data_IF_976229717748
#
_entry.id   IF_976229717748
#
_cell.length_a   1.000
_cell.length_b   1.000
_cell.length_c   1.000
_cell.angle_alpha   90.00
_cell.angle_beta   90.00
_cell.angle_gamma   90.00
#
_symmetry.space_group_name_H-M   'P 1'
#
loop_
_entity.id
_entity.type
_entity.pdbx_description
1 polymer ?
#
# COMPACT_ATOMS: atom_id res chain seq x y z
N UNK A 1 6.91 -2.63 -7.93
CA UNK A 1 7.93 -3.65 -8.16
C UNK A 1 9.04 -1.83 -8.26
N UNK A 2 10.02 -1.70 -7.04
CA UNK A 2 11.46 -0.94 -7.45
C UNK A 2 11.89 -0.76 -8.16
N UNK A 3 12.82 -2.36 -8.67
CA UNK A 3 13.70 -2.28 -9.90
C UNK A 3 12.68 -1.63 -11.15
N UNK A 4 11.68 -1.88 -11.32
CA UNK A 4 11.35 -1.74 -12.65
C UNK A 4 10.23 -0.17 -12.66
N UNK A 5 10.36 0.13 -11.23
CA UNK A 5 10.03 1.24 -11.13
C UNK A 5 8.55 1.65 -11.54
N UNK A 6 7.47 0.35 -11.39
CA UNK A 6 6.05 0.34 -11.92
C UNK A 6 5.14 -0.37 -10.73
N UNK A 7 4.14 0.12 -10.94
CA UNK A 7 2.76 -0.96 -10.59
C UNK A 7 2.80 -1.72 -11.09
N UNK A 8 2.29 -3.26 -10.45
CA UNK A 8 1.77 -4.18 -10.92
C UNK A 8 0.71 -4.65 -10.63
N UNK A 9 -0.17 -5.37 -11.09
CA UNK A 9 -1.21 -6.28 -10.86
C UNK A 9 -1.21 -7.41 -9.90
N UNK A 10 -1.93 -8.00 -8.91
CA UNK A 10 -1.73 -8.86 -8.09
C UNK A 10 -1.75 -10.19 -8.40
N UNK A 11 -2.17 -10.57 -9.79
CA UNK A 11 -1.30 -11.61 -10.89
C UNK A 11 0.21 -11.40 -11.26
N UNK A 12 0.93 -10.67 -11.24
CA UNK A 12 2.16 -10.54 -11.59
C UNK A 12 3.12 -10.63 -10.27
N UNK A 13 2.74 -10.79 -9.16
CA UNK A 13 3.38 -11.32 -7.82
C UNK A 13 3.11 -12.72 -7.31
N UNK A 14 4.36 -12.87 -7.32
CA UNK A 14 4.45 -14.43 -6.68
C UNK A 14 5.30 -14.39 -5.09
N UNK A 15 4.99 -15.53 -4.67
CA UNK A 15 5.07 -15.02 -3.17
C UNK A 15 6.05 -16.42 -3.17
N UNK A 16 7.25 -16.38 -2.33
CA UNK A 16 7.90 -17.14 -1.76
C UNK A 16 8.03 -16.66 -0.14
N UNK A 17 7.82 -18.49 0.36
CA UNK A 17 8.31 -18.71 2.09
C UNK A 17 9.56 -18.42 2.24
N UNK A 18 9.91 -17.29 3.34
CA UNK A 18 11.57 -16.92 3.44
C UNK A 18 11.86 -16.83 4.62
N UNK A 19 13.18 -17.41 5.47
CA UNK A 19 13.50 -17.08 6.76
C UNK A 19 13.53 -15.73 7.08
N UNK A 20 13.26 -15.27 7.87
CA UNK A 20 13.11 -13.74 8.80
C UNK A 20 12.74 -13.67 10.04
N UNK A 21 12.65 -12.64 10.60
CA UNK A 21 12.68 -11.71 11.72
C UNK A 21 11.67 -11.06 12.00
N UNK A 22 10.96 -11.13 13.44
CA UNK A 22 10.07 -10.42 14.25
C UNK A 22 10.48 -9.51 15.00
N UNK A 23 10.36 -8.64 14.71
CA UNK A 23 11.42 -7.67 15.91
C UNK A 23 9.97 -6.86 16.94
N UNK A 24 10.30 -7.28 18.20
CA UNK A 24 9.44 -6.60 19.51
C UNK A 24 10.12 -5.06 19.86
N UNK A 25 8.97 -4.67 19.72
CA UNK A 25 10.02 -3.26 20.30
C UNK A 25 8.59 -2.27 21.15
N UNK A 26 9.18 -1.30 22.07
CA UNK A 26 8.40 0.09 22.63
C UNK A 26 7.71 1.20 21.28
N UNK A 27 6.39 1.20 21.94
CA UNK A 27 5.98 2.78 21.38
C UNK A 27 5.78 3.15 23.03
N UNK A 28 6.29 4.09 23.04
CA UNK A 28 6.45 5.12 24.42
C UNK A 28 4.82 5.82 24.61
N UNK A 29 3.93 5.59 25.22
CA UNK A 29 2.92 6.58 25.64
C UNK A 29 3.67 7.66 26.22
N UNK A 30 2.57 8.98 25.48
CA UNK A 30 3.38 10.34 25.53
C UNK A 30 3.27 10.93 26.53
N UNK A 31 3.96 11.14 27.40
CA UNK A 31 4.06 12.05 28.58
C UNK A 31 3.88 10.89 29.86
N UNK A 32 4.41 9.57 29.37
CA UNK A 32 4.48 8.45 30.32
C UNK A 32 5.08 7.85 30.67
N UNK A 33 6.24 6.93 31.55
CA UNK A 33 6.96 5.58 31.42
C UNK A 33 6.28 4.59 30.77
N UNK A 34 5.21 4.21 30.83
CA UNK A 34 4.38 3.33 29.92
C UNK A 34 4.59 3.20 28.55
N UNK A 35 4.44 2.04 28.28
CA UNK A 35 4.95 2.08 26.91
C UNK A 35 3.75 0.63 26.39
N UNK A 36 3.55 0.74 24.94
CA UNK A 36 2.67 -0.32 24.13
C UNK A 36 4.12 -1.11 23.56
N UNK A 37 4.13 -2.42 23.67
CA UNK A 37 4.62 -3.49 22.77
C UNK A 37 3.86 -4.15 21.78
N UNK A 38 5.03 -3.84 20.61
CA UNK A 38 4.62 -3.79 18.98
C UNK A 38 5.47 -5.04 18.79
N UNK A 39 5.11 -6.24 17.73
CA UNK A 39 5.67 -6.86 16.96
C UNK A 39 5.87 -6.24 15.33
N UNK A 40 6.43 -6.33 14.58
CA UNK A 40 6.78 -5.96 12.92
C UNK A 40 7.71 -6.88 12.77
N UNK A 41 7.10 -7.40 11.10
CA UNK A 41 8.66 -7.64 10.31
C UNK A 41 8.99 -7.06 9.47
N UNK A 42 8.86 -5.66 9.35
CA UNK A 42 9.43 -4.12 8.69
C UNK A 42 9.73 -3.38 9.53
N UNK A 43 10.67 -3.48 10.13
CA UNK A 43 10.63 -2.36 11.22
C UNK A 43 11.00 -0.81 10.67
N UNK A 44 11.69 -1.09 9.32
CA UNK A 44 12.12 0.50 7.98
C UNK A 44 10.54 1.05 8.22
N UNK A 45 9.54 0.54 8.42
CA UNK A 45 8.42 1.17 7.63
C UNK A 45 7.31 1.51 9.09
N UNK A 46 8.22 1.63 10.56
CA UNK A 46 7.63 2.33 11.73
C UNK A 46 8.09 3.87 11.39
N UNK A 47 8.96 4.46 10.50
CA UNK A 47 8.65 5.66 9.82
C UNK A 47 7.91 6.80 9.14
N UNK A 48 6.59 5.90 8.90
CA UNK A 48 5.87 5.53 8.10
C UNK A 48 4.20 6.09 9.30
N UNK A 49 4.49 5.33 9.93
CA UNK A 49 2.98 5.12 11.60
C UNK A 49 2.34 6.03 11.54
N UNK A 50 0.91 6.10 11.56
CA UNK A 50 0.33 7.57 11.62
C UNK A 50 -0.54 6.30 13.17
N UNK A 51 -1.19 5.16 13.35
CA UNK A 51 -1.65 4.66 15.16
C UNK A 51 -1.12 3.69 15.14
N UNK A 52 -1.21 3.64 16.49
CA UNK A 52 -1.03 2.25 16.98
C UNK A 52 -2.48 0.81 17.06
N UNK A 53 -2.59 0.02 16.70
CA UNK A 53 -3.72 -0.26 16.89
C UNK A 53 -3.67 -1.72 17.46
N UNK A 54 -4.84 -1.85 18.84
CA UNK A 54 -5.12 -3.29 19.74
C UNK A 54 -6.23 -3.49 19.45
N UNK A 55 -6.82 -4.71 19.76
CA UNK A 55 -8.30 -5.01 19.90
C UNK A 55 -8.98 -4.59 20.89
N UNK A 56 -10.24 -4.44 20.49
CA UNK A 56 -10.88 -3.60 21.86
C UNK A 56 -11.57 -4.59 22.77
N UNK A 57 -11.36 -5.65 22.90
CA UNK A 57 -11.63 -6.63 23.96
C UNK A 57 -10.06 -6.72 24.84
N UNK A 58 -9.20 -6.64 23.91
CA UNK A 58 -8.05 -7.00 25.03
C UNK A 58 -7.51 -5.75 26.27
N UNK A 59 -7.94 -6.39 27.65
CA UNK A 59 -8.06 -5.86 28.81
C UNK A 59 -6.58 -5.40 29.12
N UNK A 60 -5.76 -5.94 28.35
CA UNK A 60 -4.11 -5.52 28.74
C UNK A 60 -4.12 -3.99 28.19
N UNK A 61 -4.31 -3.60 27.29
CA UNK A 61 -4.53 -2.22 26.43
C UNK A 61 -5.63 -1.18 26.00
N UNK A 62 -6.64 -1.39 26.97
CA UNK A 62 -7.67 -0.76 26.73
C UNK A 62 -8.13 0.37 27.10
N UNK A 63 -6.85 0.43 28.23
CA UNK A 63 -6.68 1.59 28.80
C UNK A 63 -6.00 2.59 28.24
N UNK A 64 -5.31 2.51 27.22
CA UNK A 64 -4.66 3.01 26.61
C UNK A 64 -4.85 3.40 25.28
N UNK A 65 -6.00 2.70 24.98
CA UNK A 65 -6.96 3.60 23.66
C UNK A 65 -7.72 5.10 23.98
N UNK A 66 -7.49 5.44 22.88
CA UNK A 66 -7.87 7.58 22.89
C UNK A 66 -6.65 8.24 23.45
N UNK A 67 -5.51 7.38 23.85
CA UNK A 67 -3.79 8.13 24.30
C UNK A 67 -3.61 8.25 23.06
N UNK A 68 -2.10 8.78 22.75
CA UNK A 68 -1.30 8.53 21.92
C UNK A 68 0.30 8.20 22.44
N UNK A 69 1.04 7.64 21.64
CA UNK A 69 2.11 7.21 21.42
C UNK A 69 3.28 7.71 20.55
N UNK A 70 4.82 7.67 20.95
CA UNK A 70 5.62 8.27 20.30
C UNK A 70 5.91 7.30 19.33
N UNK A 71 6.41 7.84 17.93
CA UNK A 71 7.05 7.10 16.84
C UNK A 71 8.58 7.03 17.15
N UNK A 72 8.91 5.53 17.61
CA UNK A 72 10.25 5.66 17.39
C UNK A 72 11.17 6.18 16.18
N UNK A 73 12.54 6.63 16.72
CA UNK A 73 13.04 7.33 15.67
C UNK A 73 12.47 8.55 14.96
N UNK A 74 11.46 8.75 15.18
CA UNK A 74 10.77 9.84 14.00
C UNK A 74 10.93 11.52 14.82
N UNK A 75 11.83 11.74 15.61
CA UNK A 75 12.14 13.17 16.49
C UNK A 75 10.60 13.89 17.23
N UNK A 76 10.13 12.78 18.16
CA UNK A 76 9.34 12.63 19.04
C UNK A 76 7.60 12.92 18.07
N UNK A 77 7.07 12.84 17.20
CA UNK A 77 5.96 12.22 16.04
C UNK A 77 5.30 11.61 16.85
N UNK A 78 4.02 12.02 17.72
CA UNK A 78 2.81 11.79 18.71
C UNK A 78 1.89 10.85 17.36
N UNK A 79 1.16 9.93 17.49
CA UNK A 79 0.23 9.53 16.98
C UNK A 79 -0.73 8.28 17.81
N UNK A 80 -2.33 8.64 17.48
CA UNK A 80 -2.86 7.94 18.02
C UNK A 80 -3.05 6.62 18.35
N UNK A 81 -3.51 5.90 19.64
CA UNK A 81 -3.55 4.65 20.16
C UNK A 81 -5.22 4.65 19.67
N UNK A 82 -5.43 3.23 18.59
CA UNK A 82 -7.05 3.26 18.11
C UNK A 82 -7.07 1.64 18.78
N UNK A 83 -8.73 1.45 18.66
CA UNK A 83 -8.80 0.15 18.47
C UNK A 83 -9.87 -0.43 17.77
N UNK A 84 -9.10 -1.65 16.92
CA UNK A 84 -9.99 -2.44 15.34
C UNK A 84 -9.91 -3.89 15.96
N UNK A 85 -10.92 -4.39 15.52
CA UNK A 85 -10.97 -5.85 15.67
C UNK A 85 -10.25 -6.69 14.21
N UNK A 86 -10.00 -6.06 13.58
CA UNK A 86 -8.59 -6.96 12.76
C UNK A 86 -7.77 -7.33 13.25
N UNK A 87 -7.00 -6.72 14.83
CA UNK A 87 -5.91 -6.68 15.29
C UNK A 87 -6.30 -8.29 16.18
N UNK A 88 -5.51 -9.50 15.55
CA UNK A 88 -5.24 -10.35 16.74
C UNK A 88 -4.63 -10.84 18.14
N UNK A 89 -5.11 -10.25 18.80
CA UNK A 89 -5.27 -10.64 20.16
C UNK A 89 -3.60 -11.69 20.38
N UNK A 90 -3.60 -12.77 20.16
CA UNK A 90 -2.74 -13.82 20.12
C UNK A 90 -1.00 -13.97 19.26
N UNK A 91 -1.46 -12.88 18.44
CA UNK A 91 -0.59 -12.78 17.19
C UNK A 91 0.87 -11.73 18.10
N UNK A 92 2.03 -11.53 18.21
CA UNK A 92 2.76 -11.02 18.52
C UNK A 92 3.09 -10.57 19.59
N UNK A 93 2.46 -9.42 19.66
CA UNK A 93 2.05 -8.84 21.07
C UNK A 93 0.70 -8.49 21.64
N UNK A 94 -0.33 -8.78 20.72
CA UNK A 94 -1.77 -7.99 20.57
C UNK A 94 -2.33 -6.58 20.35
N UNK A 95 -0.71 -6.00 19.52
CA UNK A 95 -1.12 -4.71 18.88
C UNK A 95 -0.14 -4.40 18.20
N UNK A 96 -0.36 -3.98 16.94
CA UNK A 96 -0.01 -3.92 15.78
C UNK A 96 0.19 -2.19 15.47
N UNK A 97 1.53 -1.87 14.56
CA UNK A 97 1.84 -0.91 14.32
C UNK A 97 0.53 -0.60 13.05
N UNK A 98 0.26 1.03 12.74
CA UNK A 98 -0.31 1.20 11.45
C UNK A 98 -0.07 1.77 10.85
N UNK A 99 0.55 1.37 9.42
CA UNK A 99 1.73 2.54 8.28
C UNK A 99 0.41 2.21 6.76
N UNK A 100 -0.52 3.05 6.68
CA UNK A 100 -1.10 3.17 5.37
C UNK A 100 -0.26 3.40 4.15
N UNK A 101 0.85 4.33 4.23
CA UNK A 101 1.36 4.01 3.19
C UNK A 101 2.15 2.99 2.46
N UNK A 102 2.27 1.66 3.33
CA UNK A 102 3.14 0.55 2.94
C UNK A 102 2.60 -0.34 3.32
N UNK A 103 1.22 -1.08 3.96
CA UNK A 103 0.65 -2.38 3.82
C UNK A 103 -0.50 -1.97 3.19
N UNK A 104 -1.16 -2.90 1.89
CA UNK A 104 -2.55 -3.03 2.11
C UNK A 104 -3.49 -2.70 3.06
N UNK A 105 -3.41 -3.41 4.23
CA UNK A 105 -4.08 -3.66 5.04
C UNK A 105 -4.12 -2.48 6.50
N UNK A 106 -3.12 -2.17 6.95
CA UNK A 106 -3.13 -0.58 7.21
C UNK A 106 -3.52 0.48 6.72
N UNK A 107 -3.33 0.13 5.08
CA UNK A 107 -4.14 1.32 4.47
C UNK A 107 -5.48 1.48 4.57
N UNK A 108 -6.36 -0.38 4.32
CA UNK A 108 -7.58 -0.16 4.91
C UNK A 108 -8.69 0.50 6.15
N UNK A 109 -7.85 -0.17 7.49
CA UNK A 109 -7.50 0.63 8.43
C UNK A 109 -7.35 1.80 8.72
N UNK A 110 -6.32 2.59 8.11
CA UNK A 110 -6.30 4.10 7.86
C UNK A 110 -7.27 4.50 7.56
N UNK A 111 -7.80 4.18 6.14
CA UNK A 111 -9.12 4.95 5.75
C UNK A 111 -10.60 4.78 6.85
N UNK A 112 -10.68 3.74 7.42
CA UNK A 112 -11.46 3.42 8.58
C UNK A 112 -11.57 4.78 9.70
N UNK A 113 -10.70 4.79 9.79
CA UNK A 113 -10.04 5.97 11.34
C UNK A 113 -9.33 7.00 10.15
N UNK A 114 -10.00 7.69 9.03
CA UNK A 114 -9.22 8.52 8.58
C UNK A 114 -7.70 9.13 9.06
N UNK A 115 -6.47 8.47 8.87
CA UNK A 115 -5.44 8.36 9.39
C UNK A 115 -4.63 8.74 8.07
N UNK A 116 -3.50 9.85 8.50
CA UNK A 116 -3.00 10.20 7.30
C UNK A 116 -2.56 9.00 6.71
N UNK A 117 -2.00 9.38 5.23
CA UNK A 117 -1.15 8.34 5.01
C UNK A 117 0.17 8.71 4.57
N UNK A 118 1.58 8.65 5.10
CA UNK A 118 2.57 8.98 4.44
C UNK A 118 3.41 8.08 4.15
N UNK A 119 3.80 8.33 2.78
CA UNK A 119 4.61 8.10 2.52
C UNK A 119 5.90 8.09 2.40
N UNK A 120 6.90 6.89 2.88
CA UNK A 120 8.20 7.18 3.25
C UNK A 120 9.20 6.80 2.46
N UNK A 121 8.87 6.61 1.14
CA UNK A 121 9.57 5.49 0.22
C UNK A 121 9.42 6.66 -1.04
N UNK A 122 11.05 6.54 -1.74
CA UNK A 122 10.68 6.67 -3.20
C UNK A 122 10.51 5.08 -4.08
N UNK A 123 10.37 5.57 -5.48
CA UNK A 123 9.55 4.79 -6.55
C UNK A 123 10.87 3.22 -6.60
N UNK A 124 12.04 3.52 -6.02
CA UNK A 124 13.25 2.37 -6.38
C UNK A 124 13.48 1.54 -5.06
N UNK A 125 12.79 2.69 -3.72
CA UNK A 125 12.26 1.53 -2.38
C UNK A 125 13.71 2.62 -1.55
N UNK A 126 14.61 3.51 -1.86
CA UNK A 126 15.60 4.29 -0.74
C UNK A 126 14.06 5.05 -0.45
N UNK A 127 14.67 5.47 0.91
CA UNK A 127 13.73 6.11 1.82
C UNK A 127 14.03 7.91 1.10
N UNK A 128 12.59 8.80 1.82
CA UNK A 128 12.33 10.30 1.33
C UNK A 128 12.18 10.52 2.51
N UNK A 129 12.08 12.52 2.27
CA UNK A 129 12.42 12.96 3.54
C UNK A 129 11.53 12.95 4.65
N UNK A 130 9.96 12.14 4.31
CA UNK A 130 9.66 11.47 5.83
C UNK A 130 10.14 10.94 6.31
N UNK A 131 11.49 9.83 6.00
CA UNK A 131 11.94 9.42 7.02
C UNK A 131 13.06 9.53 7.92
N UNK A 132 13.57 11.27 7.69
CA UNK A 132 14.11 11.73 8.57
C UNK A 132 15.73 11.64 8.32
N UNK A 133 16.33 11.13 9.80
CA UNK A 133 17.92 10.82 9.27
C UNK A 133 18.46 9.52 8.19
N UNK A 134 17.08 8.83 8.35
CA UNK A 134 17.27 7.99 7.39
C UNK A 134 16.61 8.14 5.73
N UNK A 135 16.93 9.24 5.34
CA UNK A 135 16.68 9.75 4.20
C UNK A 135 17.67 9.32 3.45
N UNK A 136 17.15 8.99 2.12
CA UNK A 136 18.45 8.68 0.88
C UNK A 136 18.80 7.15 0.90
N UNK A 137 18.51 6.58 1.90
CA UNK A 137 19.21 4.97 2.64
C UNK A 137 18.68 4.20 2.02
N UNK A 138 18.42 3.21 1.45
CA UNK A 138 17.73 1.70 0.90
C UNK A 138 17.12 0.71 1.93
N UNK A 139 15.68 0.66 1.95
CA UNK A 139 15.04 0.12 3.10
C UNK A 139 15.78 -0.95 3.51
N UNK A 140 16.31 -1.66 3.13
CA UNK A 140 17.04 -3.09 4.05
C UNK A 140 18.27 -2.62 4.72
N UNK A 141 18.88 -0.82 4.20
CA UNK A 141 20.02 -0.56 5.33
C UNK A 141 19.24 0.40 6.13
N UNK A 142 18.22 0.81 6.34
CA UNK A 142 17.61 1.42 7.00
C UNK A 142 16.81 0.37 7.71
N UNK A 143 16.56 -0.76 7.69
CA UNK A 143 16.03 -1.76 8.84
C UNK A 143 16.96 -2.21 9.81
N UNK A 144 18.11 -2.49 9.37
CA UNK A 144 19.41 -3.02 9.90
C UNK A 144 19.90 -1.59 11.08
N UNK A 145 19.96 -0.04 10.58
CA UNK A 145 20.43 1.01 10.73
C UNK A 145 19.15 1.43 11.96
N UNK A 146 18.11 1.44 11.54
CA UNK A 146 16.66 2.08 12.25
C UNK A 146 16.66 0.89 14.00
N UNK A 147 16.94 -0.24 13.46
CA UNK A 147 17.00 -1.06 14.14
C UNK A 147 17.80 -1.41 15.28
N UNK A 148 19.47 -0.86 15.20
CA UNK A 148 20.60 -0.71 16.05
C UNK A 148 20.67 0.48 16.76
N UNK A 149 19.83 1.99 16.31
CA UNK A 149 19.44 2.98 16.36
C UNK A 149 18.44 2.91 17.84
N UNK A 150 17.56 2.21 17.84
CA UNK A 150 16.45 1.58 18.24
C UNK A 150 16.81 0.80 19.83
N UNK A 151 18.08 -0.02 19.75
CA UNK A 151 19.02 -0.74 20.61
C UNK A 151 19.31 -0.02 21.69
N UNK A 152 20.20 1.36 20.60
CA UNK A 152 21.25 2.10 21.71
C UNK A 152 19.78 3.39 22.85
N UNK A 153 18.37 3.45 22.02
CA UNK A 153 17.54 3.84 23.13
C UNK A 153 17.15 3.19 23.57
N UNK A 154 17.67 1.90 24.14
CA UNK A 154 16.66 1.18 25.07
C UNK A 154 15.24 0.87 24.29
N UNK A 155 14.93 0.65 23.24
CA UNK A 155 13.33 0.68 22.47
C UNK A 155 13.15 -0.32 22.56
N UNK A 156 13.73 -1.05 21.94
CA UNK A 156 13.52 -3.04 21.47
C UNK A 156 13.86 -3.96 22.96
N UNK A 157 12.73 -4.56 22.59
CA UNK A 157 12.57 -5.67 23.93
C UNK A 157 13.43 -7.52 23.33
N UNK A 158 12.69 -7.78 22.29
CA UNK A 158 13.60 -9.15 21.24
C UNK A 158 13.15 -9.37 19.53
N UNK A 159 14.04 -10.21 19.66
CA UNK A 159 14.09 -10.89 18.24
C UNK A 159 13.85 -12.05 17.88
N UNK A 160 13.05 -12.42 17.19
CA UNK A 160 12.67 -13.68 17.19
C UNK A 160 12.53 -14.15 15.33
N UNK A 161 13.06 -14.86 14.93
CA UNK A 161 12.99 -15.65 14.16
C UNK A 161 11.52 -16.10 13.43
N UNK A 162 11.00 -16.09 12.14
CA UNK A 162 10.02 -15.80 11.96
C UNK A 162 10.01 -16.28 10.29
N UNK A 163 9.20 -17.56 9.77
CA UNK A 163 8.92 -17.04 8.48
C UNK A 163 7.83 -16.23 7.69
N UNK A 164 8.34 -15.63 7.20
CA UNK A 164 7.63 -14.77 5.90
C UNK A 164 7.23 -14.86 4.73
N UNK A 165 5.84 -14.84 4.18
CA UNK A 165 5.51 -14.92 2.75
C UNK A 165 5.90 -13.64 1.87
N UNK A 166 6.88 -13.49 1.53
CA UNK A 166 7.06 -12.19 0.51
C UNK A 166 6.55 -12.42 -0.95
N UNK A 167 6.11 -11.15 -1.26
CA UNK A 167 5.62 -11.20 -1.97
C UNK A 167 6.77 -10.23 -3.19
N UNK A 168 7.38 -11.19 -4.38
CA UNK A 168 7.64 -10.94 -5.19
C UNK A 168 7.00 -10.65 -7.00
N UNK A 169 8.33 -9.94 -7.71
CA UNK A 169 7.64 -9.35 -9.26
C UNK A 169 8.03 -10.85 -9.60
N UNK A 170 6.78 -11.43 -10.61
CA UNK A 170 7.14 -12.11 -11.04
C UNK A 170 8.47 -12.03 -12.45
N UNK A 171 8.43 -11.11 -13.08
CA UNK A 171 9.37 -10.54 -14.41
C UNK A 171 11.06 -10.40 -13.56
N UNK A 172 10.86 -9.72 -12.42
CA UNK A 172 12.51 -9.01 -12.17
C UNK A 172 12.57 -9.63 -10.76
N UNK A 173 12.21 -10.57 -10.29
CA UNK A 173 12.27 -11.47 -8.57
C UNK A 173 12.45 -10.26 -7.67
N UNK A 174 12.55 -9.07 -7.47
CA UNK A 174 12.51 -7.77 -6.55
C UNK A 174 11.31 -8.17 -5.93
N UNK A 175 11.83 -7.61 -4.67
CA UNK A 175 10.28 -7.98 -3.44
C UNK A 175 9.35 -6.58 -3.76
N UNK A 176 8.27 -6.68 -4.04
CA UNK A 176 7.31 -5.89 -4.41
C UNK A 176 6.67 -4.90 -2.86
N UNK A 177 7.58 -3.46 -2.96
CA UNK A 177 6.86 -2.66 -2.07
C UNK A 177 5.24 -2.30 -2.60
N UNK A 178 4.65 -2.14 -1.47
CA UNK A 178 3.21 -1.24 -1.65
C UNK A 178 3.96 0.06 -1.41
N UNK A 179 2.74 0.47 -2.38
CA UNK A 179 2.66 2.38 -2.05
C UNK A 179 1.93 2.84 -2.73
N UNK A 180 1.25 3.91 -1.92
CA UNK A 180 -0.02 4.53 -2.30
C UNK A 180 0.70 5.71 -3.50
N UNK A 181 0.15 5.38 -4.29
CA UNK A 181 0.22 6.11 -5.46
C UNK A 181 -1.48 6.31 -6.46
N UNK A 182 -1.59 7.71 -7.19
CA UNK A 182 -2.78 7.75 -8.48
C UNK A 182 -2.48 6.77 -9.37
N UNK A 183 -3.17 6.15 -9.98
CA UNK A 183 -3.60 5.23 -10.57
C UNK A 183 -4.35 4.85 -11.39
N UNK A 184 -4.55 4.27 -12.39
CA UNK A 184 -6.02 3.83 -13.54
C UNK A 184 -6.26 2.76 -13.15
N UNK A 185 -7.59 2.55 -12.48
CA UNK A 185 -8.24 1.29 -12.13
C UNK A 185 -9.54 0.98 -13.79
N UNK A 186 -9.96 0.07 -14.00
CA UNK A 186 -10.92 -0.57 -14.13
C UNK A 186 -11.76 -1.10 -13.26
N UNK A 187 -12.72 -0.59 -13.31
CA UNK A 187 -13.99 -1.26 -11.91
C UNK A 187 -14.81 -2.66 -12.68
N UNK A 188 -13.95 -3.48 -11.88
CA UNK A 188 -14.17 -4.95 -12.58
C UNK A 188 -15.29 -5.77 -12.27
N UNK A 189 -16.07 -5.11 -11.26
CA UNK A 189 -17.67 -6.16 -10.72
C UNK A 189 -18.16 -6.31 -11.53
N UNK A 190 -18.91 -5.28 -12.28
CA UNK A 190 -20.25 -5.61 -13.39
C UNK A 190 -19.25 -6.65 -14.56
N UNK A 191 -18.39 -6.52 -15.01
CA UNK A 191 -17.75 -7.12 -16.03
C UNK A 191 -17.33 -8.61 -15.45
N UNK A 192 -17.07 -9.10 -14.30
CA UNK A 192 -17.25 -10.14 -13.30
C UNK A 192 -18.28 -11.05 -13.15
N UNK A 193 -19.26 -10.26 -13.16
CA UNK A 193 -20.82 -11.00 -13.18
C UNK A 193 -20.74 -11.30 -14.34
N UNK A 194 -20.80 -10.35 -15.49
CA UNK A 194 -21.24 -10.64 -16.57
C UNK A 194 -20.66 -12.27 -17.21
N UNK A 195 -19.24 -12.10 -16.83
CA UNK A 195 -18.60 -13.54 -17.49
C UNK A 195 -18.84 -14.00 -16.26
N UNK A 196 -19.36 -14.40 -15.04
CA UNK A 196 -20.12 -15.75 -14.34
C UNK A 196 -21.09 -15.87 -14.79
N UNK A 197 -22.20 -15.37 -15.34
CA UNK A 197 -23.00 -15.36 -15.75
C UNK A 197 -23.58 -16.17 -17.08
N UNK A 198 -22.41 -15.96 -18.25
CA UNK A 198 -22.24 -16.55 -19.21
C UNK A 198 -21.94 -17.86 -19.26
N UNK A 199 -21.40 -18.81 -18.03
CA UNK A 199 -20.65 -20.00 -17.87
C UNK A 199 -21.92 -20.36 -17.49
N UNK A 200 -22.58 -20.19 -16.38
CA UNK A 200 -23.79 -20.26 -15.26
C UNK A 200 -25.06 -20.81 -16.45
N UNK A 201 -25.07 -19.62 -17.24
CA UNK A 201 -26.36 -19.90 -18.54
C UNK A 201 -25.75 -21.05 -19.62
N UNK A 202 -24.46 -21.46 -19.76
CA UNK A 202 -24.34 -22.32 -20.62
C UNK A 202 -24.12 -21.70 -22.03
N UNK A 203 -23.54 -20.18 -22.26
CA UNK A 203 -23.25 -19.13 -23.25
C UNK A 203 -22.30 -20.06 -23.57
N UNK A 204 -21.10 -20.04 -21.90
CA UNK A 204 -19.60 -20.25 -22.38
C UNK A 204 -19.77 -22.20 -21.89
N UNK A 205 -18.92 -22.49 -22.33
CA UNK A 205 -18.31 -24.10 -21.90
C UNK A 205 -16.63 -24.22 -21.18
N UNK A 206 -16.81 -24.65 -20.24
CA UNK A 206 -15.21 -24.37 -19.68
C UNK A 206 -15.04 -25.97 -19.75
N UNK A 207 -13.98 -26.44 -20.33
CA UNK A 207 -13.19 -27.88 -20.58
C UNK A 207 -11.75 -27.75 -20.26
N UNK A 208 -11.42 -28.46 -19.15
CA UNK A 208 -12.32 -29.54 -18.38
C UNK A 208 -12.91 -29.01 -17.26
N UNK A 209 -14.18 -29.35 -17.21
CA UNK A 209 -15.72 -28.75 -16.28
C UNK A 209 -15.00 -28.79 -15.09
N UNK A 210 -13.93 -29.67 -14.44
CA UNK A 210 -13.18 -29.18 -12.89
C UNK A 210 -12.78 -27.36 -12.68
N UNK A 211 -12.81 -26.75 -14.16
CA UNK A 211 -11.80 -25.44 -13.92
C UNK A 211 -13.02 -24.51 -13.90
N UNK A 212 -15.17 -24.81 -13.95
CA UNK A 212 -15.55 -23.98 -13.56
C UNK A 212 -15.79 -23.36 -11.94
N UNK A 213 -15.17 -24.23 -11.45
CA UNK A 213 -15.13 -24.11 -9.71
C UNK A 213 -13.77 -23.00 -9.63
N UNK A 214 -12.54 -23.05 -10.51
CA UNK A 214 -11.69 -22.07 -10.28
C UNK A 214 -11.84 -20.87 -10.95
N UNK A 215 -12.83 -20.94 -11.94
CA UNK A 215 -13.70 -19.60 -12.68
C UNK A 215 -14.35 -18.52 -12.00
N UNK A 216 -15.00 -19.73 -11.22
CA UNK A 216 -16.09 -19.12 -10.01
C UNK A 216 -15.80 -18.34 -9.01
N UNK A 217 -14.58 -19.41 -8.43
CA UNK A 217 -13.97 -17.76 -7.02
C UNK A 217 -13.18 -17.31 -7.30
N UNK A 218 -12.61 -17.06 -9.06
CA UNK A 218 -12.12 -16.04 -9.11
C UNK A 218 -12.72 -14.81 -9.33
N UNK A 219 -13.44 -15.06 -10.11
CA UNK A 219 -14.82 -14.25 -10.77
C UNK A 219 -15.48 -13.35 -9.28
N UNK A 220 -16.12 -14.44 -8.35
CA UNK A 220 -16.76 -14.19 -7.34
C UNK A 220 -15.99 -13.02 -6.47
N UNK A 221 -14.78 -12.66 -6.64
CA UNK A 221 -13.85 -12.32 -5.21
C UNK A 221 -12.70 -11.05 -6.73
N UNK A 222 -13.38 -10.83 -7.51
CA UNK A 222 -12.10 -9.99 -8.51
C UNK A 222 -12.22 -8.50 -7.71
N UNK A 223 -11.12 -7.89 -7.49
CA UNK A 223 -10.97 -6.48 -6.96
C UNK A 223 -10.72 -6.11 -8.61
N UNK A 224 -10.62 -4.45 -8.55
CA UNK A 224 -10.27 -3.51 -9.26
C UNK A 224 -8.96 -3.40 -9.56
N UNK A 225 -9.07 -3.72 -11.41
CA UNK A 225 -7.46 -4.11 -12.22
C UNK A 225 -6.94 -2.64 -12.58
N UNK A 226 -5.55 -2.22 -11.07
CA UNK A 226 -4.93 -1.05 -11.82
C UNK A 226 -4.33 -1.29 -13.62
N UNK A 227 -4.60 -0.74 -14.43
CA UNK A 227 -4.79 -0.73 -15.61
C UNK A 227 -3.21 -0.04 -15.77
N UNK A 228 -2.63 1.08 -15.23
CA UNK A 228 -1.75 1.73 -15.56
C UNK A 228 -0.08 1.05 -15.37
N UNK A 229 0.65 1.43 -15.80
CA UNK A 229 2.25 1.17 -15.74
C UNK A 229 2.77 2.23 -16.30
N UNK A 230 4.01 2.38 -15.44
CA UNK A 230 5.57 3.48 -15.52
C UNK A 230 6.30 2.85 -16.46
N UNK A 231 5.93 2.12 -17.60
CA UNK A 231 6.98 1.62 -18.75
C UNK A 231 6.87 2.33 -19.48
N UNK A 232 7.85 2.09 -20.18
CA UNK A 232 7.97 2.92 -21.59
C UNK A 232 7.53 2.10 -22.92
N UNK A 233 6.89 0.60 -22.81
CA UNK A 233 6.57 0.04 -23.75
C UNK A 233 5.17 -0.27 -23.47
N UNK A 234 4.12 0.24 -23.63
CA UNK A 234 3.10 -0.23 -23.98
C UNK A 234 1.90 0.71 -25.01
N UNK A 235 0.80 0.48 -24.63
CA UNK A 235 -0.72 1.47 -25.22
C UNK A 235 -0.78 3.11 -24.59
N UNK A 236 0.31 3.88 -24.89
CA UNK A 236 -0.11 5.30 -23.70
C UNK A 236 -1.63 5.63 -23.46
N UNK A 237 -2.15 6.05 -22.41
CA UNK A 237 -3.16 5.85 -21.89
C UNK A 237 -3.41 7.45 -22.49
N UNK A 238 -5.45 7.00 -23.36
CA UNK A 238 -5.76 8.39 -23.57
C UNK A 238 -6.04 9.61 -22.88
N UNK A 239 -5.60 9.41 -21.85
CA UNK A 239 -5.56 10.62 -21.01
C UNK A 239 -4.92 11.83 -21.14
N UNK A 240 -5.82 13.16 -21.28
CA UNK A 240 -5.25 14.32 -21.07
C UNK A 240 -5.67 15.42 -20.12
N UNK A 241 -4.49 15.55 -19.13
CA UNK A 241 -4.54 16.74 -18.65
C UNK A 241 -4.43 18.23 -18.74
N UNK A 242 -5.67 18.97 -18.60
CA UNK A 242 -5.74 20.11 -18.47
C UNK A 242 -4.84 20.85 -17.39
N UNK A 243 -4.18 22.01 -18.52
CA UNK A 243 -2.83 23.08 -17.46
C UNK A 243 -1.77 22.21 -17.16
N UNK A 244 -0.80 23.29 -16.57
CA UNK A 244 0.86 22.58 -16.54
C UNK A 244 0.96 21.62 -15.27
N UNK A 245 -0.03 21.79 -14.53
CA UNK A 245 0.53 21.12 -12.89
C UNK A 245 -1.32 21.22 -12.29
N UNK A 246 -0.82 19.20 -11.56
CA UNK A 246 -2.58 18.62 -11.31
C UNK A 246 -3.25 17.56 -11.73
N UNK A 247 -3.37 16.66 -11.97
CA UNK A 247 -4.06 15.20 -12.17
C UNK A 247 -5.69 15.27 -12.16
N UNK A 248 -6.09 16.01 -11.57
CA UNK A 248 -7.00 16.53 -11.23
C UNK A 248 -8.56 16.56 -12.08
N UNK A 249 -7.98 17.29 -13.13
CA UNK A 249 -8.70 17.75 -14.07
C UNK A 249 -8.28 17.43 -15.43
N UNK A 250 -8.91 16.35 -15.93
CA UNK A 250 -8.67 15.59 -17.29
C UNK A 250 -9.92 15.37 -18.48
N UNK A 251 -9.08 15.08 -19.50
CA UNK A 251 -10.54 14.35 -20.33
C UNK A 251 -9.52 12.96 -20.98
N UNK A 252 -10.71 12.18 -21.26
CA UNK A 252 -10.17 11.27 -21.69
C UNK A 252 -10.71 10.98 -23.05
N UNK A 253 -9.40 10.72 -24.37
CA UNK A 253 -9.53 11.80 -25.89
C UNK A 253 -8.75 10.83 -26.56
N UNK A 254 -8.78 10.34 -28.34
CA UNK A 254 -8.27 9.34 -28.67
C UNK A 254 -6.88 10.18 -29.53
N UNK A 255 -6.92 11.55 -29.34
CA UNK A 255 -5.82 12.35 -29.87
C UNK A 255 -6.35 13.61 -29.19
N UNK A 256 -4.93 14.82 -29.63
CA UNK A 256 -5.27 16.28 -28.93
C UNK A 256 -6.25 17.04 -29.29
N UNK A 257 -6.61 16.43 -30.66
CA UNK A 257 -7.59 17.45 -31.60
C UNK A 257 -9.25 17.22 -30.08
N UNK A 258 -9.21 15.66 -30.32
CA UNK A 258 -10.32 15.41 -29.63
C UNK A 258 -10.71 15.95 -28.04
N UNK A 259 -9.44 15.82 -27.40
CA UNK A 259 -9.04 16.41 -25.92
C UNK A 259 -9.43 17.64 -26.11
N UNK A 260 -9.18 18.75 -27.04
CA UNK A 260 -9.26 20.04 -26.85
C UNK A 260 -10.70 20.27 -26.79
N UNK A 261 -11.07 19.64 -28.00
CA UNK A 261 -12.66 20.31 -27.92
C UNK A 261 -13.03 19.97 -26.40
N UNK A 262 -13.17 18.76 -26.61
CA UNK A 262 -13.60 18.24 -24.65
C UNK A 262 -13.28 19.65 -23.59
N UNK A 263 -11.84 20.00 -23.81
CA UNK A 263 -11.76 21.08 -22.61
C UNK A 263 -12.49 22.16 -22.65
N UNK A 264 -12.12 22.65 -24.14
CA UNK A 264 -13.21 23.60 -24.40
C UNK A 264 -14.92 23.51 -23.96
N UNK A 265 -15.47 22.45 -24.36
CA UNK A 265 -16.84 21.89 -23.52
C UNK A 265 -16.70 22.32 -22.35
N UNK A 266 -15.96 21.87 -21.18
CA UNK A 266 -15.65 22.13 -19.98
C UNK A 266 -15.85 23.51 -19.37
N UNK A 267 -15.38 24.39 -20.83
CA UNK A 267 -15.45 25.78 -20.13
C UNK A 267 -13.62 26.49 -20.16
N UNK A 268 -12.77 25.30 -20.69
CA UNK A 268 -11.35 25.80 -20.74
C UNK A 268 -11.17 26.58 -21.97
N UNK A 269 -9.91 27.47 -21.81
CA UNK A 269 -9.61 28.17 -23.31
C UNK A 269 -9.38 27.57 -24.18
N UNK A 270 -9.71 28.24 -25.38
CA UNK A 270 -9.11 27.03 -26.69
C UNK A 270 -7.30 26.86 -27.02
N UNK A 271 -6.91 28.12 -26.40
CA UNK A 271 -5.12 27.60 -26.19
C UNK A 271 -5.17 26.81 -25.07
N UNK A 272 -5.87 26.65 -24.05
CA UNK A 272 -5.56 25.25 -22.91
C UNK A 272 -4.08 24.52 -23.40
N UNK A 273 -3.33 24.28 -22.34
CA UNK A 273 -2.03 23.62 -22.22
C UNK A 273 -2.39 22.13 -21.84
N UNK A 274 -2.38 21.10 -22.73
CA UNK A 274 -3.09 19.71 -22.75
C UNK A 274 -1.67 19.02 -22.33
N UNK A 275 -1.55 18.33 -21.70
CA UNK A 275 -0.61 17.19 -21.35
C UNK A 275 -0.92 15.67 -20.68
N UNK A 276 -0.49 14.99 -21.87
CA UNK A 276 -0.93 13.56 -21.65
C UNK A 276 -0.25 12.45 -21.09
N UNK A 277 -0.99 11.93 -20.29
CA UNK A 277 -0.64 10.79 -19.77
C UNK A 277 0.50 9.78 -19.90
N UNK A 278 1.53 10.11 -18.73
CA UNK A 278 2.79 9.39 -19.45
C UNK A 278 2.76 7.88 -19.05
N UNK A 279 1.65 7.61 -18.19
CA UNK A 279 1.58 6.00 -18.15
C UNK A 279 1.09 4.89 -19.22
N UNK A 280 1.80 3.82 -19.92
CA UNK A 280 1.22 3.12 -20.43
C UNK A 280 0.55 2.18 -20.16
N UNK A 281 -0.95 1.23 -20.81
CA UNK A 281 -1.79 0.05 -20.43
C UNK A 281 -0.61 -0.68 -20.01
N UNK A 282 -1.31 -1.61 -19.03
CA UNK A 282 -0.89 -3.52 -19.38
C UNK A 282 -1.37 -3.98 -20.35
#
# INVERSE_FOLDING_TARGET
>A
APLLKTAVSDLEVEYSEEEGKLFYFKYMVEGSEEFLPVATTRPETILGDTAVCVHPEDERYKHLVGKNAVVPMSGGRSIPIIADDYVDMEFGTGALKITPGHDPNDYAIGKRYDLPIINIMNKDGSLNENAGDYSGLDRFDVREKLWADMEGEGLVIKVDPHTQRVPRSQRGGEVIEPLVSSQWFVKTEGMGAKALNAVKDGDIKIVPKRFEKVWYNWLEDIHDWCVSRQLWWGHRIPVWYIGETGEKNYVVARNEAEAREKATEMGHPADVTLRQEEDVLD
#
